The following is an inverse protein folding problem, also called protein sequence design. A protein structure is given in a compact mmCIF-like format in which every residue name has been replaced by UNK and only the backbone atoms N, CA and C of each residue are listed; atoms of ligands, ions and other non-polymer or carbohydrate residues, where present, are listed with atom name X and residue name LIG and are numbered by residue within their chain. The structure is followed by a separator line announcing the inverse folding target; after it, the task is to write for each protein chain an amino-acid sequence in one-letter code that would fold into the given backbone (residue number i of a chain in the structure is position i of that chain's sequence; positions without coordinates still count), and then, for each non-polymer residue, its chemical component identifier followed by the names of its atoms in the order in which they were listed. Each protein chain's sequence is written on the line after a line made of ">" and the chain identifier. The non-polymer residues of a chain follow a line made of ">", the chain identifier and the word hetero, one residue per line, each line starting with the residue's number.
data_IF_692899945712
#
_entry.id   IF_692899945712
#
_cell.length_a   1.000
_cell.length_b   1.000
_cell.length_c   1.000
_cell.angle_alpha   90.00
_cell.angle_beta   90.00
_cell.angle_gamma   90.00
#
_symmetry.space_group_name_H-M   'P 1'
#
loop_
_entity.id
_entity.type
_entity.pdbx_description
1 polymer ?
#
# COMPACT_ATOMS: atom_id res chain seq x y z
N UNK A 1 -60.12 15.21 -22.14
CA UNK A 1 -58.74 14.72 -21.71
C UNK A 1 -58.17 15.88 -20.88
N UNK A 2 -58.23 16.03 -19.47
CA UNK A 2 -57.76 16.71 -18.54
C UNK A 2 -55.93 16.85 -18.89
N UNK A 3 -56.05 18.28 -19.53
CA UNK A 3 -53.98 18.77 -20.06
C UNK A 3 -53.46 18.67 -17.67
N UNK A 4 -52.72 17.94 -17.79
CA UNK A 4 -51.95 18.03 -16.93
C UNK A 4 -51.06 19.02 -16.84
N UNK A 5 -51.08 20.53 -16.17
CA UNK A 5 -49.93 21.28 -16.31
C UNK A 5 -48.60 20.24 -15.91
N UNK A 6 -47.65 20.17 -16.54
CA UNK A 6 -46.06 20.19 -16.00
C UNK A 6 -46.05 21.51 -15.43
N UNK A 7 -45.55 20.96 -13.73
CA UNK A 7 -44.88 21.85 -13.12
C UNK A 7 -43.40 21.55 -13.92
N UNK A 8 -42.98 22.70 -14.33
CA UNK A 8 -41.34 22.66 -14.61
C UNK A 8 -40.64 23.34 -13.33
N UNK A 9 -39.03 22.68 -13.48
CA UNK A 9 -38.29 23.09 -12.70
C UNK A 9 -37.89 24.09 -12.52
N UNK A 10 -37.84 25.08 -11.82
CA UNK A 10 -37.12 26.59 -12.10
C UNK A 10 -35.80 26.78 -11.92
N UNK A 11 -35.35 27.96 -12.48
CA UNK A 11 -34.07 28.23 -13.06
C UNK A 11 -33.68 28.76 -11.46
N UNK A 12 -34.30 29.02 -10.63
CA UNK A 12 -33.49 28.73 -9.32
C UNK A 12 -33.36 27.89 -8.27
N UNK A 13 -35.00 27.19 -8.68
CA UNK A 13 -33.99 26.15 -7.58
C UNK A 13 -32.81 25.04 -8.03
N UNK A 14 -32.83 25.31 -9.62
CA UNK A 14 -31.70 24.66 -10.13
C UNK A 14 -30.16 24.98 -9.48
N UNK A 15 -30.54 26.80 -9.18
CA UNK A 15 -29.32 27.72 -8.72
C UNK A 15 -28.96 27.24 -7.92
N UNK A 16 -29.51 27.05 -6.79
CA UNK A 16 -29.74 26.32 -5.17
C UNK A 16 -29.23 24.99 -5.03
N UNK A 17 -29.63 23.91 -5.79
CA UNK A 17 -29.04 22.48 -5.70
C UNK A 17 -28.35 22.90 -6.22
N UNK A 18 -27.01 23.64 -7.15
CA UNK A 18 -25.78 23.69 -7.68
C UNK A 18 -25.35 24.06 -6.67
N UNK A 19 -25.51 25.31 -5.56
CA UNK A 19 -24.88 26.16 -4.75
C UNK A 19 -24.50 24.80 -3.49
N UNK A 20 -25.42 24.49 -3.36
CA UNK A 20 -25.72 23.12 -1.90
C UNK A 20 -24.56 22.15 -2.20
N UNK A 21 -24.82 21.39 -3.55
CA UNK A 21 -23.72 20.65 -4.19
C UNK A 21 -22.39 20.76 -4.20
N UNK A 22 -21.80 22.14 -4.36
CA UNK A 22 -20.85 23.07 -4.67
C UNK A 22 -20.27 22.52 -3.33
N UNK A 23 -20.49 23.55 -1.97
CA UNK A 23 -20.26 23.61 -0.84
C UNK A 23 -20.11 21.86 -0.12
N UNK A 24 -20.89 21.25 -0.52
CA UNK A 24 -20.44 19.74 -0.27
C UNK A 24 -19.41 19.14 -0.49
N UNK A 25 -19.29 19.16 -1.75
CA UNK A 25 -18.45 18.98 -2.95
C UNK A 25 -16.99 19.32 -2.25
N UNK A 26 -16.79 20.64 -1.96
CA UNK A 26 -15.45 21.20 -1.27
C UNK A 26 -14.96 20.77 -0.47
N UNK A 27 -15.73 20.31 0.73
CA UNK A 27 -15.67 18.97 2.00
C UNK A 27 -15.38 17.95 1.74
N UNK A 28 -16.12 17.07 0.80
CA UNK A 28 -16.21 15.72 0.75
C UNK A 28 -15.06 15.12 -0.18
N UNK A 29 -14.49 16.27 -1.51
CA UNK A 29 -13.41 15.75 -1.80
C UNK A 29 -12.10 15.39 -1.59
N UNK A 30 -11.62 16.41 -0.71
CA UNK A 30 -10.59 16.42 0.58
C UNK A 30 -10.34 14.77 1.13
N UNK A 31 -11.36 14.67 1.47
CA UNK A 31 -11.81 13.61 2.80
C UNK A 31 -12.13 12.46 1.99
N UNK A 32 -12.70 12.49 0.88
CA UNK A 32 -12.37 11.22 -0.09
C UNK A 32 -10.97 10.71 -0.55
N UNK A 33 -10.20 11.70 -1.04
CA UNK A 33 -9.20 11.14 -1.71
C UNK A 33 -7.96 11.01 -0.38
N UNK A 34 -8.36 11.29 0.93
CA UNK A 34 -7.48 11.05 1.92
C UNK A 34 -7.67 9.63 2.36
N UNK A 35 -9.06 8.57 1.88
CA UNK A 35 -9.31 7.74 2.08
C UNK A 35 -9.01 6.91 1.04
N UNK A 36 -8.64 7.00 -0.52
CA UNK A 36 -8.42 6.31 -1.21
C UNK A 36 -6.45 6.41 -0.98
N UNK A 37 -6.23 7.34 -1.01
CA UNK A 37 -5.13 7.18 -0.40
C UNK A 37 -4.04 6.17 0.85
N UNK A 38 -5.20 6.16 1.78
CA UNK A 38 -5.10 5.10 2.96
C UNK A 38 -4.88 4.00 2.42
N UNK A 39 -6.04 3.91 1.53
CA UNK A 39 -6.52 2.38 0.63
C UNK A 39 -5.62 2.11 0.50
N UNK A 40 -4.75 2.78 -1.14
CA UNK A 40 -3.38 2.50 -1.54
C UNK A 40 -2.43 1.94 -0.97
N UNK A 41 -2.40 2.81 0.33
CA UNK A 41 -1.08 2.76 1.11
C UNK A 41 -0.92 1.27 2.13
N UNK A 42 -2.06 0.98 1.96
CA UNK A 42 -2.74 -0.28 2.52
C UNK A 42 -2.11 -1.82 1.80
N UNK A 43 -2.06 -1.74 0.78
CA UNK A 43 -1.99 -2.75 -0.07
C UNK A 43 0.20 -3.00 -0.01
N UNK A 44 1.27 -2.22 0.03
CA UNK A 44 2.23 -2.80 -0.08
C UNK A 44 2.52 -3.58 1.40
N UNK A 45 1.69 -3.02 2.68
CA UNK A 45 1.59 -3.63 4.04
C UNK A 45 1.04 -5.28 3.65
N UNK A 46 0.15 -5.52 3.13
CA UNK A 46 -0.62 -6.76 2.38
C UNK A 46 0.77 -7.65 1.53
N UNK A 47 1.09 -6.75 0.25
CA UNK A 47 2.22 -7.60 -0.38
C UNK A 47 3.54 -8.45 0.61
N UNK A 48 3.82 -7.47 1.37
CA UNK A 48 5.00 -7.50 2.51
C UNK A 48 4.84 -8.49 3.52
N UNK A 49 3.62 -9.01 3.61
CA UNK A 49 3.10 -9.72 4.44
C UNK A 49 3.23 -10.87 4.06
N UNK A 50 3.17 -11.08 2.85
CA UNK A 50 3.51 -12.44 2.03
C UNK A 50 4.80 -12.75 2.00
N UNK A 51 5.56 -11.69 2.18
CA UNK A 51 6.89 -12.29 2.21
C UNK A 51 7.43 -12.77 3.58
N UNK A 52 7.03 -12.77 4.45
CA UNK A 52 7.43 -12.93 5.91
C UNK A 52 7.70 -14.12 6.20
N UNK A 53 6.76 -15.43 6.24
CA UNK A 53 6.91 -16.98 6.23
C UNK A 53 7.91 -16.95 5.04
N UNK A 54 8.25 -17.55 3.39
CA UNK A 54 8.96 -17.84 3.12
C UNK A 54 10.73 -17.00 3.60
N UNK A 55 10.71 -15.69 4.08
CA UNK A 55 12.27 -15.52 4.72
C UNK A 55 12.61 -15.80 5.38
N UNK A 56 11.40 -15.91 6.66
CA UNK A 56 11.62 -17.05 7.82
C UNK A 56 12.10 -18.22 7.95
N UNK A 57 11.53 -19.07 6.94
CA UNK A 57 11.91 -20.49 6.51
C UNK A 57 13.23 -20.54 5.59
N UNK A 58 13.39 -19.50 4.69
CA UNK A 58 14.85 -19.35 4.02
C UNK A 58 16.26 -19.32 5.23
N UNK A 59 15.76 -18.56 5.99
CA UNK A 59 16.55 -17.64 6.70
C UNK A 59 16.94 -18.64 7.96
N UNK A 60 16.00 -19.57 8.01
CA UNK A 60 16.13 -20.98 9.23
C UNK A 60 17.28 -21.80 8.69
N UNK A 61 16.99 -22.02 7.58
CA UNK A 61 17.18 -23.43 7.09
C UNK A 61 19.03 -22.94 6.52
N UNK A 62 19.32 -21.30 5.95
CA UNK A 62 20.38 -21.11 5.25
C UNK A 62 21.34 -19.79 5.93
N UNK A 63 20.57 -19.53 7.08
CA UNK A 63 21.54 -18.75 7.92
C UNK A 63 21.82 -17.53 7.01
N UNK A 64 20.68 -16.95 6.16
CA UNK A 64 21.13 -16.00 4.86
C UNK A 64 19.74 -15.27 4.83
N UNK A 65 20.09 -14.17 4.45
CA UNK A 65 18.70 -13.28 3.37
C UNK A 65 18.47 -14.52 1.95
N UNK A 66 17.82 -14.60 1.02
CA UNK A 66 17.41 -15.10 -0.28
C UNK A 66 17.31 -13.60 -0.96
N UNK A 67 17.87 -13.68 -2.30
CA UNK A 67 17.32 -13.07 -3.39
C UNK A 67 15.93 -12.86 -4.01
N UNK A 68 15.21 -12.09 -4.39
CA UNK A 68 13.89 -12.59 -4.77
C UNK A 68 13.79 -12.29 -5.85
N UNK A 69 12.89 -13.15 -6.69
CA UNK A 69 12.40 -13.08 -8.13
C UNK A 69 11.44 -13.13 -7.84
N UNK A 70 10.63 -11.44 -8.38
CA UNK A 70 9.49 -11.60 -8.81
C UNK A 70 8.76 -11.80 -9.80
N UNK A 71 7.82 -12.54 -10.08
CA UNK A 71 7.22 -12.97 -11.35
C UNK A 71 6.77 -11.89 -12.55
N UNK A 72 7.31 -11.59 -13.82
CA UNK A 72 7.03 -10.68 -14.59
C UNK A 72 6.05 -11.17 -16.11
N UNK A 73 4.96 -11.92 -15.00
CA UNK A 73 3.57 -12.48 -15.42
C UNK A 73 4.02 -13.27 -16.42
N UNK A 74 4.81 -13.96 -16.63
CA UNK A 74 5.70 -14.87 -17.13
C UNK A 74 5.41 -16.87 -16.15
N UNK A 75 4.53 -17.80 -16.51
CA UNK A 75 4.81 -18.65 -15.26
C UNK A 75 5.99 -19.58 -15.69
N UNK A 76 7.21 -19.21 -15.73
CA UNK A 76 8.85 -20.10 -16.41
C UNK A 76 10.10 -18.83 -15.58
N UNK A 77 9.39 -18.94 -14.40
CA UNK A 77 11.03 -17.95 -13.65
C UNK A 77 11.82 -19.24 -13.43
N UNK A 78 13.20 -19.49 -13.76
CA UNK A 78 14.08 -20.00 -13.62
C UNK A 78 15.00 -19.26 -12.20
N UNK A 79 14.69 -20.05 -10.74
CA UNK A 79 14.87 -19.57 -9.82
C UNK A 79 16.25 -19.96 -9.50
N UNK A 80 17.43 -18.95 -9.53
CA UNK A 80 18.22 -19.40 -9.30
C UNK A 80 18.64 -20.05 -7.82
N UNK A 81 20.06 -20.54 -8.06
CA UNK A 81 20.69 -20.84 -6.12
C UNK A 81 20.42 -19.68 -5.35
N UNK A 82 19.99 -19.74 -4.26
CA UNK A 82 19.84 -18.76 -3.60
C UNK A 82 18.91 -17.46 -3.52
N UNK A 83 18.01 -17.85 -4.19
CA UNK A 83 16.51 -16.80 -4.58
C UNK A 83 15.61 -18.00 -4.25
N UNK A 84 14.78 -17.15 -3.85
CA UNK A 84 12.85 -17.76 -3.65
C UNK A 84 11.89 -17.04 -4.79
N UNK A 85 11.32 -17.89 -5.79
CA UNK A 85 10.06 -16.85 -5.97
C UNK A 85 9.35 -16.27 -5.37
N UNK A 86 8.46 -14.96 -5.50
CA UNK A 86 8.12 -14.47 -5.08
C UNK A 86 6.16 -14.28 -6.17
N UNK A 87 5.29 -14.22 -6.29
CA UNK A 87 4.27 -13.86 -7.02
C UNK A 87 3.27 -13.38 -6.57
N UNK A 88 3.70 -11.95 -6.04
CA UNK A 88 3.53 -10.81 -4.85
C UNK A 88 3.13 -9.42 -5.88
N UNK A 89 2.24 -9.33 -6.55
CA UNK A 89 1.89 -8.26 -7.59
C UNK A 89 0.55 -7.04 -7.20
N UNK A 90 0.87 -6.09 -6.61
CA UNK A 90 -0.17 -4.92 -6.39
C UNK A 90 -0.44 -4.63 -7.69
N UNK A 91 -1.84 -3.69 -7.56
CA UNK A 91 -2.51 -2.76 -8.27
C UNK A 91 -1.33 -1.62 -8.15
N UNK A 92 -1.40 -0.68 -6.98
CA UNK A 92 -0.66 0.34 -6.01
C UNK A 92 0.58 0.51 -5.92
N UNK A 93 1.75 -0.66 -6.08
CA UNK A 93 2.55 -0.85 -5.24
C UNK A 93 3.59 -2.15 -6.10
N UNK A 94 4.44 -1.94 -5.76
CA UNK A 94 5.77 -2.76 -6.00
C UNK A 94 6.84 -3.08 -4.84
N UNK A 95 7.36 -4.76 -4.91
CA UNK A 95 8.31 -5.29 -3.83
C UNK A 95 9.95 -4.92 -4.48
N UNK A 96 10.74 -4.81 -3.44
CA UNK A 96 12.07 -5.11 -3.76
C UNK A 96 12.46 -6.08 -4.58
N UNK A 97 13.20 -6.22 -4.77
CA UNK A 97 14.08 -7.82 -5.29
C UNK A 97 14.98 -8.41 -4.78
N UNK A 98 14.89 -7.98 -3.23
CA UNK A 98 15.68 -8.57 -2.11
C UNK A 98 15.53 -7.80 -1.15
N UNK A 99 15.92 -8.77 0.01
CA UNK A 99 15.99 -8.15 1.62
C UNK A 99 16.96 -7.11 1.84
N UNK A 100 17.22 -5.99 2.59
CA UNK A 100 18.05 -5.33 2.40
C UNK A 100 18.84 -5.35 4.02
N UNK A 101 19.74 -5.52 4.25
CA UNK A 101 20.44 -5.59 5.16
C UNK A 101 21.56 -6.79 5.45
N UNK A 102 21.96 -7.40 6.88
CA UNK A 102 22.79 -8.83 6.92
C UNK A 102 22.17 -9.36 8.24
N UNK A 103 21.83 -10.72 6.94
CA UNK A 103 20.72 -12.04 8.63
C UNK A 103 21.64 -11.83 9.72
N UNK A 104 20.92 -11.62 10.70
CA UNK A 104 19.64 -11.70 11.05
C UNK A 104 18.28 -10.23 11.12
N UNK A 105 19.44 -9.40 11.00
CA UNK A 105 19.29 -8.44 10.59
C UNK A 105 18.64 -7.78 9.33
N UNK A 106 17.03 -7.31 9.19
CA UNK A 106 16.72 -6.82 7.45
C UNK A 106 15.43 -6.60 7.34
N UNK A 107 15.65 -5.82 5.99
CA UNK A 107 13.88 -4.86 5.68
C UNK A 107 13.71 -5.25 4.67
N UNK A 108 12.54 -5.08 4.02
CA UNK A 108 11.68 -5.35 2.67
C UNK A 108 10.98 -3.88 2.39
N UNK A 109 10.92 -3.72 1.49
CA UNK A 109 10.43 -2.30 0.88
C UNK A 109 9.28 -2.45 0.24
N UNK A 110 8.18 -2.22 0.52
CA UNK A 110 7.17 -2.13 -0.36
C UNK A 110 7.36 -0.60 -1.18
N UNK A 111 7.07 0.49 -2.63
CA UNK A 111 7.08 1.20 -3.24
C UNK A 111 5.76 1.44 -3.73
N UNK A 112 5.42 2.46 -3.76
CA UNK A 112 3.90 3.31 -3.93
C UNK A 112 3.91 3.22 -5.57
N UNK A 113 3.50 2.49 -6.84
CA UNK A 113 3.84 3.02 -8.21
C UNK A 113 3.00 4.72 -8.39
N UNK A 114 3.63 4.82 -9.45
CA UNK A 114 2.96 6.25 -10.36
C UNK A 114 1.30 6.68 -10.22
N UNK A 115 0.56 5.21 -10.43
CA UNK A 115 -0.72 4.90 -10.39
C UNK A 115 -1.35 5.55 -8.91
N UNK A 116 -0.71 5.63 -7.67
CA UNK A 116 -1.16 5.89 -6.58
C UNK A 116 -1.19 7.63 -6.45
N UNK A 117 -2.05 8.05 -5.25
CA UNK A 117 -1.85 9.57 -5.14
C UNK A 117 -0.87 9.22 -3.90
N UNK A 118 -0.21 8.23 -3.40
CA UNK A 118 1.24 8.31 -2.68
C UNK A 118 2.32 8.27 -3.48
N UNK A 119 2.47 8.05 -5.04
CA UNK A 119 3.25 7.40 -5.66
C UNK A 119 4.65 8.53 -5.18
N UNK A 120 6.00 7.16 -5.09
CA UNK A 120 6.97 6.67 -4.89
C UNK A 120 7.34 7.22 -3.47
N UNK A 121 6.39 6.93 -2.38
CA UNK A 121 6.73 6.67 -1.00
C UNK A 121 6.25 5.32 -0.69
N UNK A 122 7.01 4.74 0.38
CA UNK A 122 7.83 3.72 0.90
C UNK A 122 6.93 3.12 2.43
N UNK A 123 6.29 1.98 2.11
CA UNK A 123 6.15 1.29 3.61
C UNK A 123 7.76 0.05 3.38
N UNK A 124 8.34 0.28 4.76
CA UNK A 124 9.34 -0.12 5.23
C UNK A 124 8.83 -1.93 6.30
N UNK A 125 9.17 -2.95 6.13
CA UNK A 125 9.05 -3.85 7.28
C UNK A 125 10.25 -4.56 7.49
N UNK A 126 11.21 -4.31 8.50
CA UNK A 126 12.62 -4.29 9.42
C UNK A 126 12.06 -5.65 10.25
N UNK A 127 12.82 -6.60 10.32
CA UNK A 127 13.09 -7.63 11.60
C UNK A 127 14.91 -7.87 11.79
N UNK A 128 15.04 -8.08 13.47
CA UNK A 128 16.19 -8.56 14.18
C UNK A 128 16.41 -9.90 14.48
N UNK A 129 15.55 -10.56 13.81
CA UNK A 129 15.81 -12.08 14.81
C UNK A 129 15.64 -13.33 13.07
N UNK A 130 16.04 -12.65 12.03
CA UNK A 130 16.05 -13.61 10.70
C UNK A 130 14.62 -13.79 10.43
N UNK A 131 13.42 -12.90 10.53
CA UNK A 131 12.24 -12.78 10.04
C UNK A 131 11.20 -13.54 10.98
N UNK A 132 11.46 -14.14 12.05
CA UNK A 132 10.35 -14.37 12.98
C UNK A 132 9.62 -13.14 13.18
N UNK A 133 9.59 -12.19 13.71
CA UNK A 133 9.23 -10.52 13.96
C UNK A 133 9.44 -9.97 13.23
N UNK A 134 8.32 -8.85 12.74
CA UNK A 134 8.92 -7.93 11.81
C UNK A 134 7.88 -6.75 12.13
N UNK A 135 8.44 -5.86 12.17
CA UNK A 135 7.87 -4.53 12.91
C UNK A 135 7.88 -3.46 11.68
N UNK A 136 6.34 -2.86 11.11
CA UNK A 136 6.53 -1.97 10.28
C UNK A 136 7.09 -0.40 10.64
N UNK A 137 7.97 -0.01 10.10
CA UNK A 137 8.50 1.36 10.14
C UNK A 137 7.74 2.37 9.51
N UNK A 138 7.36 2.11 8.67
CA UNK A 138 6.20 3.36 8.15
C UNK A 138 6.97 3.47 6.48
N UNK A 139 8.40 3.81 6.40
CA UNK A 139 8.63 4.63 5.22
C UNK A 139 8.51 5.52 5.21
N UNK A 140 8.97 6.01 3.56
CA UNK A 140 8.62 7.54 3.98
C UNK A 140 7.06 7.79 3.52
N UNK A 141 6.22 6.87 4.18
CA UNK A 141 4.89 6.95 3.98
C UNK A 141 4.48 8.23 5.14
N UNK A 142 3.57 9.33 4.91
CA UNK A 142 3.29 10.35 6.01
C UNK A 142 2.24 9.80 6.99
N UNK A 143 2.55 9.90 8.45
CA UNK A 143 1.62 9.12 9.19
C UNK A 143 -0.24 9.03 9.37
N UNK A 144 -0.16 10.35 8.91
CA UNK A 144 -2.01 10.07 8.96
C UNK A 144 -2.08 9.47 7.55
N UNK A 145 -1.93 8.54 6.64
CA UNK A 145 -1.54 7.46 5.59
C UNK A 145 -1.05 6.44 6.09
N UNK A 146 -0.76 5.88 7.01
CA UNK A 146 0.43 5.06 7.33
C UNK A 146 -1.31 3.55 7.87
N UNK A 147 -0.71 2.88 7.64
CA UNK A 147 -1.55 1.61 8.32
C UNK A 147 -1.62 1.64 9.74
N UNK A 148 -2.39 0.75 10.29
CA UNK A 148 -2.12 0.83 11.65
C UNK A 148 -1.13 0.11 12.19
N UNK A 149 -0.83 -1.35 11.76
CA UNK A 149 0.37 -2.07 11.39
C UNK A 149 1.74 -1.10 11.99
N UNK A 150 1.79 0.03 11.37
CA UNK A 150 2.98 0.92 10.95
C UNK A 150 2.90 2.25 11.40
N UNK A 151 1.82 2.14 12.50
CA UNK A 151 2.04 3.43 13.12
C UNK A 151 2.61 3.55 14.85
N UNK A 152 2.55 2.12 14.95
CA UNK A 152 3.47 1.70 16.39
C UNK A 152 4.53 2.03 16.07
N UNK A 153 5.52 1.83 15.34
CA UNK A 153 6.94 1.49 15.28
C UNK A 153 7.62 3.72 15.18
N UNK A 154 6.61 3.99 14.65
CA UNK A 154 6.66 5.76 14.86
C UNK A 154 7.15 6.21 16.39
N UNK A 155 6.57 5.27 17.33
CA UNK A 155 6.51 6.12 18.91
C UNK A 155 7.52 5.36 19.78
N UNK A 156 8.03 4.02 19.24
CA UNK A 156 9.51 3.51 19.87
C UNK A 156 10.92 4.08 19.47
N UNK A 157 10.48 5.23 19.09
CA UNK A 157 12.01 6.66 18.81
C UNK A 157 12.76 7.03 19.60
N UNK A 158 12.45 7.15 20.96
CA UNK A 158 12.85 7.63 21.98
C UNK A 158 13.17 6.72 22.71
#
# INVERSE_FOLDING_TARGET
>A
MKRSIQKGFTLIELMIVVAIIGILAAVALPAYNDYVTRAQVAEPTELLGGLKAPLAEYGANENAWPGLVQSDGTNSQTVAAGKIAVNLSGKYSTLDDKVTGTYPEGSVTGTLRANSRAAGQTIIFATTNGGQEWTCTGGTVIAKFRPQACRAAAASGT
#
